data_IF_177937614167
#
_entry.id   IF_177937614167
#
_cell.length_a   1.000
_cell.length_b   1.000
_cell.length_c   1.000
_cell.angle_alpha   90.00
_cell.angle_beta   90.00
_cell.angle_gamma   90.00
#
_symmetry.space_group_name_H-M   'P 1'
#
loop_
_entity.id
_entity.type
_entity.pdbx_description
1 polymer ?
#
# COMPACT_ATOMS: atom_id res chain seq x y z
N UNK A 1 0.05 8.96 0.41
CA UNK A 1 1.45 8.73 -0.07
C UNK A 1 1.01 8.47 -1.58
N UNK A 2 0.30 7.60 -2.08
CA UNK A 2 -0.02 7.19 -3.38
C UNK A 2 -0.02 7.71 -4.60
N UNK A 3 -1.01 8.95 -4.03
CA UNK A 3 -0.98 9.81 -5.43
C UNK A 3 -0.47 10.95 -5.06
N UNK A 4 0.86 11.23 -3.76
CA UNK A 4 1.58 11.99 -3.87
C UNK A 4 2.41 11.67 -4.71
N UNK A 5 3.25 10.76 -4.68
CA UNK A 5 4.43 9.91 -5.20
C UNK A 5 3.98 10.12 -6.29
N UNK A 6 2.87 10.05 -7.08
CA UNK A 6 2.82 10.01 -8.52
C UNK A 6 2.88 11.42 -9.28
N UNK A 7 2.65 12.29 -8.09
CA UNK A 7 3.10 14.28 -8.64
C UNK A 7 3.91 14.16 -8.04
N UNK A 8 5.34 13.68 -8.09
CA UNK A 8 6.48 14.07 -7.27
C UNK A 8 6.89 14.88 -6.51
N UNK A 9 5.89 14.82 -5.65
CA UNK A 9 5.71 14.82 -4.14
C UNK A 9 6.94 14.13 -3.03
N UNK A 10 7.76 14.88 -2.69
CA UNK A 10 8.08 14.40 -1.78
C UNK A 10 8.17 14.38 -0.44
N UNK A 11 8.42 14.16 0.68
CA UNK A 11 8.62 14.58 1.97
C UNK A 11 9.50 15.12 2.74
N UNK A 12 10.63 14.33 1.99
CA UNK A 12 11.90 15.07 1.98
C UNK A 12 12.65 14.87 1.61
N UNK A 13 13.67 15.75 0.98
CA UNK A 13 14.80 16.01 -0.31
C UNK A 13 16.09 15.37 0.22
N UNK A 14 17.05 15.14 -0.66
CA UNK A 14 18.07 14.46 -0.40
C UNK A 14 19.49 14.60 0.56
N UNK A 15 19.23 15.70 0.61
CA UNK A 15 19.97 16.35 2.52
C UNK A 15 18.83 15.69 3.63
N UNK A 16 18.08 15.38 3.34
CA UNK A 16 16.57 15.69 4.56
C UNK A 16 16.11 16.13 5.20
N UNK A 17 15.91 17.39 4.11
CA UNK A 17 15.13 18.80 4.72
C UNK A 17 13.64 18.24 4.25
N UNK A 18 12.54 18.98 5.17
CA UNK A 18 11.24 18.42 5.05
C UNK A 18 11.18 19.13 4.01
N UNK A 19 10.62 18.40 2.67
CA UNK A 19 10.22 19.14 1.64
C UNK A 19 8.36 19.16 1.12
N UNK A 20 8.00 18.68 1.93
CA UNK A 20 6.14 18.08 1.98
C UNK A 20 5.28 19.33 1.87
N UNK A 21 5.96 20.89 1.95
CA UNK A 21 5.26 21.96 1.89
C UNK A 21 5.73 22.23 0.26
N UNK A 22 5.78 21.64 -0.35
CA UNK A 22 6.53 22.20 -2.10
C UNK A 22 5.13 21.79 -3.14
N UNK A 23 5.20 22.79 -4.11
CA UNK A 23 3.96 22.90 -4.93
C UNK A 23 3.75 21.60 -5.31
N UNK A 24 4.09 20.73 -5.74
CA UNK A 24 3.83 19.00 -5.77
C UNK A 24 2.83 18.70 -5.03
N UNK A 25 3.63 18.79 -3.55
CA UNK A 25 2.48 18.17 -2.61
C UNK A 25 1.16 18.54 -1.99
N UNK A 26 1.23 20.47 -2.51
CA UNK A 26 0.34 21.17 -2.26
C UNK A 26 -0.98 20.64 -3.17
N UNK A 27 0.11 20.25 -4.85
CA UNK A 27 -1.03 20.17 -5.83
C UNK A 27 -1.43 18.66 -5.86
N UNK A 28 -1.01 17.71 -5.05
CA UNK A 28 -1.72 16.16 -4.43
C UNK A 28 -2.68 16.44 -3.43
N UNK A 29 -2.54 17.43 -2.68
CA UNK A 29 -3.39 17.37 -1.20
C UNK A 29 -4.45 18.26 -1.49
N UNK A 30 -4.32 19.11 -2.84
CA UNK A 30 -5.51 19.32 -3.72
C UNK A 30 -6.47 18.41 -4.51
N UNK A 31 -5.91 18.03 -5.16
CA UNK A 31 -6.49 16.87 -5.88
C UNK A 31 -7.12 15.34 -5.02
N UNK A 32 -6.50 15.20 -3.72
CA UNK A 32 -6.83 14.48 -2.88
C UNK A 32 -8.27 15.08 -2.15
N UNK A 33 -8.12 16.43 -2.25
CA UNK A 33 -9.21 16.73 -1.83
C UNK A 33 -10.65 17.50 -2.63
N UNK A 34 -10.15 17.21 -3.85
CA UNK A 34 -11.58 17.42 -5.11
C UNK A 34 -12.06 15.34 -5.08
N UNK A 35 -11.57 14.62 -5.45
CA UNK A 35 -11.37 13.36 -5.40
C UNK A 35 -12.62 12.71 -4.02
N UNK A 36 -12.09 13.17 -2.57
CA UNK A 36 -12.78 13.04 -1.59
C UNK A 36 -14.03 13.97 -1.92
N UNK A 37 -14.04 15.19 -1.97
CA UNK A 37 -15.47 16.04 -2.05
C UNK A 37 -15.99 16.09 -3.30
N UNK A 38 -16.02 15.59 -4.22
CA UNK A 38 -16.68 15.82 -5.27
C UNK A 38 -17.05 13.75 -6.09
N UNK A 39 -15.89 13.28 -5.91
CA UNK A 39 -16.01 12.04 -7.05
C UNK A 39 -15.73 10.65 -5.94
N UNK A 40 -15.82 10.76 -4.49
CA UNK A 40 -15.99 10.11 -3.60
C UNK A 40 -17.23 9.46 -3.23
N UNK A 41 -17.55 8.12 -2.61
CA UNK A 41 -18.92 7.67 -2.18
C UNK A 41 -19.30 8.94 -0.73
N UNK A 42 -19.79 9.51 -0.48
CA UNK A 42 -19.61 10.41 0.74
C UNK A 42 -19.93 9.86 1.79
N UNK A 43 -18.97 10.71 2.56
CA UNK A 43 -19.07 9.90 4.26
C UNK A 43 -17.89 9.48 4.60
N UNK A 44 -17.49 9.09 6.12
CA UNK A 44 -15.98 8.76 6.38
C UNK A 44 -15.42 7.87 4.90
N UNK A 45 -13.95 7.80 4.75
CA UNK A 45 -13.57 7.16 3.66
C UNK A 45 -12.54 6.11 5.45
N UNK A 46 -12.69 5.21 5.18
CA UNK A 46 -11.73 4.50 6.41
C UNK A 46 -11.95 2.76 5.39
N UNK A 47 -11.19 1.81 6.04
CA UNK A 47 -11.09 0.31 5.24
C UNK A 47 -12.66 0.18 4.92
N UNK A 48 -13.74 -0.31 6.02
CA UNK A 48 -14.60 -1.11 6.22
C UNK A 48 -15.75 0.13 4.97
N UNK A 49 -15.76 1.21 5.29
CA UNK A 49 -16.65 2.30 4.18
C UNK A 49 -16.02 2.17 2.58
N UNK A 50 -14.92 2.17 2.44
CA UNK A 50 -14.39 2.46 0.79
C UNK A 50 -15.05 0.70 0.48
N UNK A 51 -14.35 -0.29 1.31
CA UNK A 51 -14.32 -1.74 0.53
C UNK A 51 -16.10 -2.22 0.82
N UNK A 52 -16.99 -1.61 1.08
CA UNK A 52 -18.67 -1.51 1.28
C UNK A 52 -18.61 -0.71 0.19
N UNK A 53 -18.00 0.18 -0.21
CA UNK A 53 -18.83 1.07 -1.47
C UNK A 53 -18.24 0.51 -3.00
N UNK A 54 -17.31 -0.45 -2.72
CA UNK A 54 -16.40 -0.72 -4.12
C UNK A 54 -17.64 -2.08 -4.15
N UNK A 55 -17.84 -2.55 -2.98
CA UNK A 55 -18.40 -4.00 -2.89
C UNK A 55 -19.75 -3.93 -3.76
N UNK A 56 -20.42 -3.07 -3.19
CA UNK A 56 -22.14 -2.69 -3.11
C UNK A 56 -21.83 -1.94 -4.89
N UNK A 57 -20.72 -1.62 -5.32
CA UNK A 57 -20.61 -1.39 -6.83
C UNK A 57 -21.16 0.46 -6.62
N UNK A 58 -20.91 0.56 -5.67
CA UNK A 58 -21.34 2.55 -5.68
C UNK A 58 -20.28 3.37 -5.79
N UNK A 59 -18.66 2.35 -6.14
CA UNK A 59 -17.39 3.35 -6.42
C UNK A 59 -16.61 2.82 -7.83
N UNK A 60 -16.46 3.54 -8.89
CA UNK A 60 -15.86 2.70 -10.21
C UNK A 60 -14.62 2.68 -10.03
N UNK A 61 -13.69 2.64 -9.04
CA UNK A 61 -12.45 2.89 -8.06
C UNK A 61 -12.02 2.71 -6.87
N UNK A 62 -11.57 1.82 -6.69
CA UNK A 62 -11.06 2.10 -4.95
C UNK A 62 -9.65 2.11 -5.25
N UNK A 63 -8.82 3.04 -4.25
CA UNK A 63 -7.54 2.85 -3.87
C UNK A 63 -7.03 2.01 -2.60
N UNK A 64 -6.57 0.51 -2.76
CA UNK A 64 -6.20 -0.23 -1.91
C UNK A 64 -5.74 -0.72 -1.99
N UNK A 65 -5.19 -1.82 -0.69
CA UNK A 65 -4.09 -2.56 -0.93
C UNK A 65 -4.08 -4.27 -1.62
N UNK A 66 -3.64 -5.03 -2.17
CA UNK A 66 -4.20 -6.35 -2.99
C UNK A 66 -4.71 -7.23 -2.08
N UNK A 67 -4.49 -6.93 -0.56
CA UNK A 67 -5.07 -7.65 -0.03
C UNK A 67 -6.74 -7.86 -0.15
N UNK A 68 -7.62 -6.97 -1.28
CA UNK A 68 -8.75 -6.74 -1.87
C UNK A 68 -8.85 -8.29 -2.60
N UNK A 69 -7.94 -8.30 -3.35
CA UNK A 69 -8.50 -9.62 -4.48
C UNK A 69 -8.74 -10.79 -3.95
N UNK A 70 -8.64 -11.32 -3.05
CA UNK A 70 -8.99 -12.64 -2.44
C UNK A 70 -10.74 -12.29 -2.07
N UNK A 71 -11.02 -11.18 -1.52
CA UNK A 71 -11.87 -10.89 -1.69
C UNK A 71 -13.36 -10.45 -2.73
N UNK A 72 -12.65 -9.54 -3.52
CA UNK A 72 -13.55 -9.41 -4.80
C UNK A 72 -13.67 -10.67 -5.70
N UNK A 73 -12.50 -11.75 -5.30
CA UNK A 73 -12.88 -13.04 -5.93
C UNK A 73 -14.51 -14.11 -5.37
N UNK A 74 -14.40 -13.60 -3.98
CA UNK A 74 -15.54 -14.23 -3.32
C UNK A 74 -15.30 -15.03 -2.33
N UNK A 75 -13.97 -15.17 -1.70
CA UNK A 75 -13.17 -16.28 -1.14
C UNK A 75 -13.21 -16.74 0.11
N UNK A 76 -14.06 -15.19 1.18
CA UNK A 76 -14.32 -14.50 2.00
C UNK A 76 -15.70 -14.94 2.16
N UNK A 77 -16.12 -14.95 3.25
CA UNK A 77 -18.00 -15.16 3.36
C UNK A 77 -18.03 -14.37 4.49
N UNK A 78 -17.18 -13.71 5.13
CA UNK A 78 -17.17 -12.72 6.40
C UNK A 78 -16.98 -11.13 5.49
N UNK A 79 -16.37 -11.32 4.03
CA UNK A 79 -16.52 -9.76 3.43
C UNK A 79 -16.63 -10.37 2.15
N UNK A 80 -17.80 -10.60 1.54
CA UNK A 80 -18.36 -11.03 0.27
C UNK A 80 -19.00 -9.51 -0.20
N UNK A 81 -18.60 -9.42 -2.09
CA UNK A 81 -19.00 -8.53 -2.57
C UNK A 81 -20.59 -8.55 -2.56
N UNK A 82 -21.33 -7.71 -2.92
CA UNK A 82 -22.38 -6.94 -2.42
C UNK A 82 -23.20 -6.34 -3.49
N UNK A 83 -22.37 -6.22 -5.04
CA UNK A 83 -23.57 -6.33 -5.89
C UNK A 83 -24.72 -6.82 -6.40
N UNK A 84 -25.40 -6.24 -7.24
CA UNK A 84 -26.72 -7.17 -7.80
C UNK A 84 -25.80 -8.34 -9.18
N UNK A 85 -24.88 -8.11 -9.31
CA UNK A 85 -24.44 -9.45 -10.03
C UNK A 85 -23.43 -10.32 -9.14
N UNK A 86 -22.96 -9.99 -7.74
CA UNK A 86 -22.56 -10.79 -7.16
C UNK A 86 -23.07 -11.31 -6.35
N UNK A 87 -24.74 -11.26 -6.31
CA UNK A 87 -25.60 -12.48 -5.84
C UNK A 87 -25.97 -14.00 -6.76
N UNK A 88 -25.39 -13.87 -7.47
CA UNK A 88 -25.27 -14.60 -8.99
C UNK A 88 -24.19 -15.52 -9.26
N UNK A 89 -22.99 -14.78 -9.22
CA UNK A 89 -21.78 -14.63 -9.51
C UNK A 89 -21.07 -14.43 -8.49
N UNK A 90 -20.35 -14.58 -6.70
CA UNK A 90 -19.64 -13.82 -6.20
C UNK A 90 -18.20 -13.46 -6.49
N UNK A 91 -17.83 -14.14 -7.69
CA UNK A 91 -16.80 -13.80 -8.54
C UNK A 91 -16.56 -12.74 -9.32
N UNK A 92 -17.81 -12.30 -9.56
CA UNK A 92 -18.37 -11.15 -10.68
C UNK A 92 -17.23 -10.44 -10.67
N UNK A 93 -17.02 -9.34 -9.18
CA UNK A 93 -16.45 -8.59 -9.38
C UNK A 93 -14.39 -8.50 -9.63
N UNK A 94 -14.27 -9.28 -9.46
CA UNK A 94 -12.69 -10.14 -9.63
C UNK A 94 -12.58 -10.42 -11.43
N UNK A 95 -13.38 -11.05 -12.58
CA UNK A 95 -13.51 -10.44 -13.22
C UNK A 95 -13.83 -9.17 -14.22
N UNK A 96 -14.67 -8.51 -13.56
CA UNK A 96 -14.61 -7.06 -14.25
C UNK A 96 -13.63 -6.05 -13.43
N UNK A 97 -12.77 -6.33 -12.47
CA UNK A 97 -12.02 -5.19 -12.32
C UNK A 97 -10.52 -4.87 -12.77
N UNK A 98 -10.49 -3.68 -13.30
CA UNK A 98 -8.80 -3.56 -13.49
C UNK A 98 -7.99 -3.52 -12.43
N UNK A 99 -6.43 -3.39 -12.88
CA UNK A 99 -5.77 -3.47 -11.84
C UNK A 99 -4.48 -2.57 -12.18
N UNK A 100 -4.37 -1.46 -11.61
CA UNK A 100 -3.23 -0.13 -11.84
C UNK A 100 -2.05 -0.12 -10.94
N UNK A 101 -1.57 -0.36 -11.02
CA UNK A 101 -0.14 -0.32 -9.83
C UNK A 101 0.25 1.09 -9.72
N UNK A 102 1.03 1.67 -10.83
CA UNK A 102 1.53 3.01 -10.45
C UNK A 102 0.69 4.08 -11.22
N UNK A 103 0.82 5.02 -11.05
CA UNK A 103 -0.02 5.90 -10.90
C UNK A 103 1.10 6.63 -11.52
N UNK A 104 0.66 8.22 -12.72
CA UNK A 104 1.71 9.35 -12.64
C UNK A 104 0.46 10.62 -12.75
N UNK A 105 1.14 11.80 -11.67
CA UNK A 105 0.03 13.08 -12.05
C UNK A 105 0.63 13.95 -12.57
N UNK A 106 0.38 15.07 -12.68
CA UNK A 106 0.36 15.71 -13.62
C UNK A 106 1.98 16.54 -13.65
N UNK A 107 2.59 16.59 -12.17
CA UNK A 107 3.94 17.07 -12.14
C UNK A 107 5.19 16.08 -11.58
N UNK A 108 4.65 14.66 -12.29
CA UNK A 108 5.67 14.18 -12.23
C UNK A 108 5.90 13.26 -13.50
N UNK A 109 7.54 13.20 -13.43
CA UNK A 109 8.51 12.88 -14.28
C UNK A 109 7.83 11.61 -15.00
N UNK A 110 8.10 10.19 -13.92
CA UNK A 110 7.34 8.98 -14.26
C UNK A 110 6.61 8.39 -13.38
N UNK A 111 5.83 7.08 -14.01
CA UNK A 111 5.05 6.56 -13.08
C UNK A 111 5.18 5.87 -11.58
N UNK A 112 4.31 6.49 -10.60
CA UNK A 112 5.30 6.22 -9.10
C UNK A 112 4.09 5.02 -8.62
N UNK A 113 4.91 3.81 -7.76
CA UNK A 113 3.88 2.91 -7.12
C UNK A 113 4.36 3.19 -6.09
N UNK A 114 3.07 2.88 -4.51
CA UNK A 114 3.35 3.23 -3.01
C UNK A 114 3.64 1.35 -2.98
N UNK A 115 4.07 1.54 -2.08
CA UNK A 115 4.47 -0.27 -1.63
C UNK A 115 4.99 -0.12 0.30
N UNK A 116 5.17 -1.54 0.92
CA UNK A 116 5.06 -1.69 1.83
C UNK A 116 6.39 -3.03 1.90
N UNK A 117 7.24 -3.08 2.26
CA UNK A 117 8.53 -4.24 2.88
C UNK A 117 8.07 -4.07 4.23
N UNK A 118 7.45 -5.12 4.71
CA UNK A 118 7.50 -5.96 6.46
C UNK A 118 8.79 -7.21 6.39
N UNK A 119 9.56 -6.64 7.64
CA UNK A 119 10.86 -6.87 7.66
C UNK A 119 11.10 -7.78 9.00
N UNK A 120 11.98 -8.49 9.36
CA UNK A 120 12.58 -8.84 10.57
C UNK A 120 13.21 -8.10 11.14
N UNK A 121 12.53 -7.27 12.42
CA UNK A 121 14.06 -6.97 13.26
C UNK A 121 14.58 -7.33 14.48
N UNK A 122 15.70 -7.36 14.76
CA UNK A 122 16.00 -8.32 16.03
C UNK A 122 16.43 -6.71 17.35
N UNK A 123 15.73 -6.55 18.07
CA UNK A 123 16.18 -5.62 19.14
C UNK A 123 16.80 -5.78 20.04
N UNK A 124 17.29 -4.04 20.22
CA UNK A 124 18.74 -4.28 21.14
C UNK A 124 18.82 -5.02 22.10
N UNK A 125 17.87 -5.82 22.77
CA UNK A 125 17.48 -7.03 24.41
C UNK A 125 16.91 -8.00 23.84
N UNK A 126 16.63 -8.53 22.61
CA UNK A 126 16.71 -9.58 22.11
C UNK A 126 18.02 -10.62 22.69
N UNK A 127 17.62 -12.08 22.61
CA UNK A 127 18.37 -13.16 22.41
C UNK A 127 18.98 -13.42 21.06
N UNK A 128 20.19 -12.67 20.42
CA UNK A 128 20.49 -12.07 19.20
C UNK A 128 20.60 -13.47 18.40
N UNK A 129 21.55 -14.99 19.10
CA UNK A 129 21.93 -15.85 18.42
C UNK A 129 20.68 -16.43 18.02
N UNK A 130 19.85 -16.55 18.92
CA UNK A 130 18.86 -17.60 18.73
C UNK A 130 17.46 -16.71 17.24
N UNK A 131 17.74 -15.61 17.59
CA UNK A 131 16.74 -14.53 16.69
C UNK A 131 17.37 -14.83 15.20
N UNK A 132 18.69 -14.54 15.24
CA UNK A 132 19.40 -14.92 13.84
C UNK A 132 18.92 -16.12 13.30
N UNK A 133 18.67 -17.06 13.54
CA UNK A 133 18.91 -18.47 13.89
C UNK A 133 17.16 -18.64 13.04
N UNK A 134 16.11 -17.55 13.86
CA UNK A 134 14.80 -18.01 13.43
C UNK A 134 14.83 -17.20 12.32
N UNK A 135 15.32 -15.66 11.89
CA UNK A 135 15.02 -15.15 10.56
C UNK A 135 15.53 -15.58 9.51
N UNK A 136 16.87 -16.09 9.80
CA UNK A 136 17.57 -17.14 8.63
C UNK A 136 16.85 -17.99 8.01
N UNK A 137 16.33 -19.24 9.17
CA UNK A 137 15.09 -20.28 8.62
C UNK A 137 13.85 -19.25 7.78
N UNK A 138 13.27 -18.47 8.40
CA UNK A 138 12.06 -17.73 8.36
C UNK A 138 12.40 -17.10 6.55
N UNK A 139 13.65 -16.39 6.58
CA UNK A 139 14.06 -16.11 4.95
C UNK A 139 14.30 -17.36 4.00
N UNK A 140 14.42 -18.37 4.82
CA UNK A 140 15.31 -19.83 3.46
C UNK A 140 13.82 -20.49 3.74
N UNK A 141 13.91 -21.85 4.66
CA UNK A 141 13.21 -23.02 4.18
C UNK A 141 11.70 -22.27 4.75
N UNK A 142 11.90 -21.77 5.68
CA UNK A 142 10.28 -21.01 6.11
C UNK A 142 9.79 -20.20 4.83
N UNK A 143 10.09 -19.57 4.56
CA UNK A 143 9.94 -18.43 3.00
C UNK A 143 8.78 -18.42 2.74
N UNK A 144 8.19 -19.13 1.94
CA UNK A 144 7.08 -19.60 0.86
C UNK A 144 6.46 -19.92 2.23
N UNK A 145 6.64 -20.79 3.21
CA UNK A 145 5.09 -21.12 3.73
C UNK A 145 4.67 -19.40 4.26
N UNK A 146 5.96 -18.74 4.90
CA UNK A 146 5.27 -17.46 5.55
C UNK A 146 4.06 -16.50 4.64
N UNK A 147 4.84 -16.31 3.49
CA UNK A 147 4.50 -15.75 2.40
C UNK A 147 2.94 -16.40 2.47
N UNK A 148 2.84 -18.05 2.47
CA UNK A 148 1.24 -18.87 2.05
C UNK A 148 0.35 -18.26 3.04
N UNK A 149 0.80 -17.78 4.25
CA UNK A 149 -0.22 -17.35 5.40
C UNK A 149 -1.08 -16.07 4.29
N UNK A 150 -1.12 -15.24 3.55
CA UNK A 150 -1.77 -14.17 3.09
C UNK A 150 -1.11 -13.90 1.77
N UNK A 151 -1.17 -14.82 0.52
CA UNK A 151 -0.59 -14.32 -0.07
C UNK A 151 -1.26 -13.76 -1.39
N UNK A 152 -2.10 -12.76 -0.93
CA UNK A 152 -2.64 -12.40 -1.54
C UNK A 152 -2.68 -10.76 -1.21
N UNK A 153 -1.49 -10.45 -0.47
CA UNK A 153 -1.31 -9.27 0.50
C UNK A 153 0.66 -9.71 0.58
N UNK A 154 0.67 -10.58 0.25
CA UNK A 154 2.19 -11.29 0.84
C UNK A 154 2.84 -11.61 -0.48
N UNK A 155 3.93 -10.64 -0.85
CA UNK A 155 4.57 -10.76 -1.93
C UNK A 155 6.09 -10.96 -1.79
N UNK A 156 6.79 -11.87 -2.57
CA UNK A 156 8.16 -12.10 -2.39
C UNK A 156 8.88 -11.24 -2.89
N UNK A 157 9.55 -10.64 -1.65
CA UNK A 157 10.11 -9.43 -1.99
C UNK A 157 11.96 -10.16 -2.49
N UNK A 158 12.01 -11.59 -2.42
CA UNK A 158 13.36 -12.17 -2.79
C UNK A 158 12.83 -12.80 -3.28
N UNK A 159 13.67 -13.26 -5.04
CA UNK A 159 12.84 -13.58 -6.06
C UNK A 159 13.15 -15.62 -5.74
N UNK A 160 14.45 -16.08 -5.00
CA UNK A 160 14.75 -16.78 -4.89
C UNK A 160 16.07 -17.29 -4.12
N UNK A 161 16.29 -18.11 -4.55
CA UNK A 161 17.91 -18.79 -3.70
C UNK A 161 19.54 -18.40 -4.77
N UNK A 162 20.16 -18.56 -4.14
CA UNK A 162 21.35 -18.10 -5.20
C UNK A 162 21.60 -19.39 -6.15
N UNK A 163 21.07 -20.84 -5.81
CA UNK A 163 21.54 -21.52 -6.77
C UNK A 163 20.11 -21.62 -7.88
N UNK A 164 18.81 -21.53 -7.38
CA UNK A 164 17.69 -20.43 -7.56
C UNK A 164 16.88 -19.71 -7.92
N UNK A 165 17.36 -18.47 -8.78
CA UNK A 165 16.92 -17.25 -8.75
C UNK A 165 15.31 -16.83 -8.35
N UNK A 166 14.97 -17.83 -8.93
CA UNK A 166 13.16 -17.78 -9.12
C UNK A 166 12.71 -18.48 -8.21
N UNK A 167 12.69 -19.23 -7.48
CA UNK A 167 12.31 -19.94 -7.09
C UNK A 167 11.18 -19.60 -5.64
N UNK A 168 10.82 -18.32 -4.79
CA UNK A 168 9.66 -17.99 -3.74
C UNK A 168 8.91 -17.29 -5.18
N UNK A 169 9.36 -16.48 -6.05
CA UNK A 169 8.59 -16.16 -7.19
C UNK A 169 7.78 -17.08 -7.74
N UNK A 170 8.38 -18.36 -8.16
CA UNK A 170 7.55 -19.41 -8.89
C UNK A 170 6.76 -20.36 -7.87
N UNK A 171 7.05 -20.25 -6.37
CA UNK A 171 6.59 -21.19 -5.52
C UNK A 171 5.27 -20.08 -5.16
N UNK A 172 4.83 -18.62 -5.25
CA UNK A 172 4.05 -17.87 -4.79
C UNK A 172 3.39 -18.00 -5.61
N UNK A 173 3.20 -18.05 -6.95
CA UNK A 173 2.59 -18.05 -8.08
C UNK A 173 1.27 -19.21 -7.66
N UNK A 174 2.00 -20.54 -7.43
CA UNK A 174 0.88 -21.71 -7.13
C UNK A 174 0.30 -21.62 -5.53
N UNK A 175 0.41 -20.48 -4.78
CA UNK A 175 0.16 -20.06 -3.62
C UNK A 175 -1.47 -20.14 -3.46
N UNK A 176 -2.65 -21.23 -2.89
CA UNK A 176 -4.30 -20.41 -2.64
C UNK A 176 -4.29 -19.50 -1.97
N UNK A 177 -4.99 -18.51 -2.11
CA UNK A 177 -5.60 -17.14 -1.56
C UNK A 177 -6.71 -17.68 -1.32
N UNK A 178 -7.33 -16.84 0.16
CA UNK A 178 -8.32 -17.08 0.37
C UNK A 178 -8.71 -17.79 1.76
N UNK A 179 -10.00 -17.33 2.66
CA UNK A 179 -9.88 -17.86 3.83
C UNK A 179 -10.92 -19.24 3.89
N UNK A 180 -11.76 -18.70 3.43
CA UNK A 180 -13.03 -20.03 3.56
C UNK A 180 -13.42 -21.04 2.57
N UNK A 181 -12.53 -20.35 1.29
CA UNK A 181 -12.23 -20.98 -0.02
C UNK A 181 -11.05 -20.73 -0.66
N UNK A 182 -10.05 -21.56 -0.90
CA UNK A 182 -9.09 -21.23 -1.23
C UNK A 182 -8.58 -21.31 -2.47
N UNK A 183 -7.89 -21.17 -3.51
CA UNK A 183 -8.12 -21.36 -4.85
C UNK A 183 -6.75 -20.24 -5.19
N UNK A 184 -6.25 -20.40 -6.37
CA UNK A 184 -4.66 -19.87 -6.66
C UNK A 184 -5.57 -18.10 -7.70
N UNK A 185 -4.59 -17.24 -7.42
CA UNK A 185 -5.23 -15.80 -8.19
C UNK A 185 -5.55 -15.73 -9.23
N UNK A 186 -4.62 -17.10 -9.93
CA UNK A 186 -4.74 -17.50 -11.65
C UNK A 186 -5.98 -17.63 -12.09
N UNK A 187 -6.98 -18.51 -10.98
CA UNK A 187 -8.15 -18.69 -11.63
C UNK A 187 -9.54 -17.36 -11.35
N UNK A 188 -9.28 -16.41 -11.12
CA UNK A 188 -9.85 -15.20 -10.57
C UNK A 188 -9.48 -13.99 -11.63
N UNK A 189 -7.86 -13.69 -11.75
CA UNK A 189 -7.06 -13.18 -12.30
C UNK A 189 -6.41 -13.23 -13.90
N UNK A 190 -6.23 -12.13 -14.60
CA UNK A 190 -5.65 -12.56 -16.19
C UNK A 190 -4.19 -12.55 -15.54
N UNK A 191 -3.41 -13.48 -16.86
CA UNK A 191 -2.40 -13.44 -16.43
C UNK A 191 -1.26 -11.63 -16.42
N UNK A 192 -1.82 -10.66 -16.98
CA UNK A 192 -1.48 -9.06 -17.06
C UNK A 192 -1.43 -8.68 -15.55
N UNK A 193 -2.48 -9.33 -14.60
CA UNK A 193 -2.57 -8.93 -13.59
C UNK A 193 -1.70 -9.74 -12.93
N UNK A 194 -1.29 -10.67 -12.78
CA UNK A 194 -0.37 -11.47 -12.16
C UNK A 194 0.77 -11.11 -12.42
N UNK A 195 1.03 -10.34 -13.21
CA UNK A 195 2.28 -10.21 -13.78
C UNK A 195 2.84 -8.60 -13.40
N UNK A 196 1.53 -7.89 -13.16
CA UNK A 196 2.11 -6.71 -12.27
C UNK A 196 2.08 -6.95 -10.72
N UNK A 197 1.31 -7.71 -10.30
CA UNK A 197 1.59 -8.39 -9.02
C UNK A 197 3.11 -8.18 -8.38
N UNK A 198 3.61 -9.46 -9.38
CA UNK A 198 5.02 -9.54 -8.58
C UNK A 198 5.76 -8.70 -9.11
N UNK A 199 5.90 -8.17 -10.67
CA UNK A 199 6.91 -6.81 -10.14
C UNK A 199 6.52 -5.76 -9.66
N UNK A 200 5.53 -5.63 -8.84
CA UNK A 200 4.97 -4.59 -7.66
C UNK A 200 6.48 -3.95 -7.03
N UNK A 201 7.00 -5.45 -6.58
CA UNK A 201 8.11 -5.38 -5.41
C UNK A 201 9.42 -4.89 -6.41
N UNK A 202 9.73 -4.48 -7.24
CA UNK A 202 10.80 -4.01 -7.83
C UNK A 202 10.73 -2.73 -8.21
N UNK A 203 9.74 -1.91 -8.39
CA UNK A 203 9.37 -0.64 -8.57
C UNK A 203 8.54 0.44 -7.52
N UNK A 204 8.11 0.05 -6.46
CA UNK A 204 7.94 0.50 -5.66
C UNK A 204 8.37 1.57 -4.70
N UNK A 205 8.18 3.00 -4.49
CA UNK A 205 8.55 3.88 -3.57
C UNK A 205 8.03 4.20 -2.17
N UNK A 206 8.96 4.71 -1.31
CA UNK A 206 8.04 4.84 -0.12
C UNK A 206 9.33 5.90 0.24
N UNK A 207 8.27 7.09 0.25
CA UNK A 207 9.44 8.62 1.48
C UNK A 207 10.10 8.35 2.51
N UNK A 208 10.73 8.83 2.58
CA UNK A 208 12.22 9.09 3.02
C UNK A 208 12.93 7.71 3.21
N UNK A 209 12.59 6.84 3.07
CA UNK A 209 13.71 5.69 2.90
C UNK A 209 14.20 5.44 2.12
N UNK A 210 14.75 6.29 0.59
CA UNK A 210 15.61 6.38 -0.05
C UNK A 210 16.92 7.18 0.26
N UNK A 211 15.89 8.38 1.06
CA UNK A 211 16.98 9.59 1.18
C UNK A 211 17.40 9.22 3.12
N UNK A 212 17.55 7.92 3.44
CA UNK A 212 18.28 7.65 4.78
C UNK A 212 17.45 8.04 6.18
N UNK A 213 16.58 8.94 5.93
CA UNK A 213 15.15 9.16 6.56
C UNK A 213 14.33 8.22 7.11
N UNK A 214 15.13 6.90 7.48
CA UNK A 214 13.78 5.77 8.41
C UNK A 214 13.67 6.17 9.73
N UNK A 215 14.31 6.66 10.65
CA UNK A 215 13.95 7.12 11.70
C UNK A 215 12.37 7.89 11.90
N UNK A 216 13.10 9.38 11.04
CA UNK A 216 12.06 10.40 11.11
C UNK A 216 10.40 9.43 10.04
N UNK A 217 10.67 8.52 8.93
CA UNK A 217 9.51 7.84 8.87
C UNK A 217 8.58 7.09 9.64
N UNK A 218 9.01 6.40 10.92
CA UNK A 218 9.09 5.45 12.08
C UNK A 218 8.63 6.16 12.76
N UNK A 219 9.18 7.32 13.29
CA UNK A 219 8.63 7.81 14.00
C UNK A 219 7.13 8.75 13.19
N UNK A 220 7.07 9.79 12.44
CA UNK A 220 5.89 9.86 11.72
C UNK A 220 4.47 9.21 11.67
N UNK A 221 4.97 7.55 11.73
CA UNK A 221 3.60 6.65 11.57
C UNK A 221 2.90 6.49 13.16
N UNK A 222 3.74 7.17 14.29
CA UNK A 222 3.18 7.09 15.65
C UNK A 222 2.44 8.47 15.43
N UNK A 223 2.57 9.54 15.11
CA UNK A 223 2.03 10.36 15.16
C UNK A 223 1.21 11.13 13.93
N UNK A 224 1.51 9.82 12.93
CA UNK A 224 0.34 10.70 12.13
C UNK A 224 0.51 12.36 11.14
N UNK A 225 1.52 12.33 11.14
CA UNK A 225 1.54 14.18 10.37
C UNK A 225 0.47 14.79 9.73
N UNK A 226 1.05 13.68 8.44
CA UNK A 226 0.36 14.06 6.68
C UNK A 226 -1.17 13.93 7.44
N UNK A 227 -1.67 12.56 7.55
CA UNK A 227 -3.28 12.18 7.37
C UNK A 227 -3.74 12.97 8.51
N UNK A 228 -3.17 13.27 9.69
CA UNK A 228 -4.02 14.73 10.39
C UNK A 228 -4.44 15.85 9.71
N UNK A 229 -3.36 16.33 8.99
CA UNK A 229 -3.67 17.42 7.94
C UNK A 229 -4.53 17.66 6.76
N UNK A 230 -4.33 16.39 6.20
CA UNK A 230 -5.06 15.85 5.45
C UNK A 230 -6.68 15.84 5.65
N UNK A 231 -6.91 15.15 6.82
CA UNK A 231 -8.15 15.13 8.07
C UNK A 231 -8.34 17.00 7.97
N UNK A 232 -7.87 17.18 8.46
CA UNK A 232 -7.93 19.20 8.56
C UNK A 232 -8.35 19.36 6.94
N UNK A 233 -8.08 19.44 5.96
CA UNK A 233 -7.92 19.54 4.74
C UNK A 233 -9.60 19.58 4.27
N UNK A 234 -9.25 17.73 4.10
CA UNK A 234 -10.90 17.47 3.63
C UNK A 234 -12.39 17.89 4.39
N UNK A 235 -12.08 18.25 5.93
CA UNK A 235 -13.04 18.83 6.66
C UNK A 235 -13.40 20.46 6.05
N UNK A 236 -12.84 20.75 5.26
CA UNK A 236 -12.46 22.47 5.43
C UNK A 236 -11.97 22.92 6.68
N UNK A 237 -11.22 23.17 7.12
CA UNK A 237 -10.48 23.12 8.13
C UNK A 237 -9.22 24.32 7.63
N UNK A 238 -8.29 23.82 6.63
CA UNK A 238 -7.31 24.35 6.03
C UNK A 238 -7.72 24.52 4.69
N UNK A 239 -7.05 25.58 3.24
CA UNK A 239 -6.62 24.84 2.30
C UNK A 239 -5.57 24.08 2.40
N UNK A 240 -4.88 23.38 1.16
CA UNK A 240 -3.88 22.64 0.72
C UNK A 240 -2.38 22.94 1.18
N UNK A 241 -2.34 24.43 0.82
CA UNK A 241 -1.03 25.02 1.46
C UNK A 241 -1.06 24.86 2.55
N UNK A 242 -1.90 25.40 3.42
CA UNK A 242 -2.05 25.55 4.81
C UNK A 242 -1.81 24.12 5.83
N UNK A 243 -2.47 23.10 5.25
CA UNK A 243 -2.81 21.89 5.57
C UNK A 243 -1.11 21.29 5.05
N UNK A 244 -0.85 21.48 3.87
CA UNK A 244 0.94 20.71 3.46
C UNK A 244 1.99 21.26 5.05
N UNK A 245 1.80 23.04 5.25
CA UNK A 245 2.43 23.46 6.09
C UNK A 245 2.37 23.37 7.34
N UNK A 246 1.42 22.30 8.07
CA UNK A 246 1.17 22.09 9.30
C UNK A 246 1.57 20.63 9.08
N UNK A 247 1.42 20.05 7.86
CA UNK A 247 2.34 18.81 8.03
C UNK A 247 3.69 19.01 8.55
N UNK A 248 4.61 19.81 7.81
CA UNK A 248 6.05 20.33 7.31
C UNK A 248 6.37 20.69 8.89
N UNK A 249 5.73 21.17 9.61
CA UNK A 249 5.82 21.65 11.00
C UNK A 249 5.56 20.55 11.86
N UNK A 250 4.86 19.93 12.00
CA UNK A 250 5.03 18.63 12.71
C UNK A 250 6.32 17.75 12.47
N UNK A 251 6.39 17.59 11.14
CA UNK A 251 7.39 16.61 10.66
C UNK A 251 8.24 17.08 10.94
N UNK A 252 9.21 18.90 11.09
CA UNK A 252 9.93 19.39 11.76
C UNK A 252 10.46 18.90 13.38
N UNK A 253 9.08 18.83 14.01
CA UNK A 253 9.03 18.77 15.46
C UNK A 253 9.48 17.15 15.44
N UNK A 254 9.11 16.23 14.72
CA UNK A 254 9.48 15.01 15.25
C UNK A 254 10.83 14.64 14.36
N UNK A 255 11.80 15.89 13.09
CA UNK A 255 12.50 15.59 12.96
C UNK A 255 13.78 16.11 14.30
N UNK A 256 13.55 17.06 15.13
CA UNK A 256 14.28 17.58 15.29
C UNK A 256 14.37 16.93 17.03
N UNK A 257 13.05 16.31 17.42
CA UNK A 257 12.82 15.38 18.59
C UNK A 257 14.33 14.03 18.40
N UNK A 258 14.51 13.50 16.57
CA UNK A 258 15.57 12.58 16.61
C UNK A 258 16.86 12.74 16.78
N UNK A 259 17.06 14.00 17.21
CA UNK A 259 18.47 14.76 17.51
C UNK A 259 19.21 14.52 18.38
#
# INVERSE_FOLDING_TARGET
>A
EHLALANGCELVDESGEIVIASDQCVEAFEFYQELIGNFSVAGTQDVDTVRAGYFAGQAAMAIWSTFLLDELAGLRNDALPSCPECVDDPAFLAANTGVVAALQGPSGDEPAQFGEVSSWAITATAATEPSQQFIEYMLSDGYVDWIAIAPEGKFPVRAGTAENPTEYLEAWQGLDVGVDTSAPLSDFYPQEVIDILQSGADTFSRWGITQGQGDLIGASLGELPVPQAIGVLTSGGADAQGAADQAAEALRVIQDSLQ
#
